data_IF_479027138989
#
_entry.id   IF_479027138989
#
_cell.length_a   1.000
_cell.length_b   1.000
_cell.length_c   1.000
_cell.angle_alpha   90.00
_cell.angle_beta   90.00
_cell.angle_gamma   90.00
#
_symmetry.space_group_name_H-M   'P 1'
#
loop_
_entity.id
_entity.type
_entity.pdbx_description
1 polymer ?
#
# COMPACT_ATOMS: atom_id res chain seq x y z
N UNK A 1 -7.73 -28.71 -11.13
CA UNK A 1 -6.27 -28.61 -11.22
C UNK A 1 -5.87 -29.33 -10.56
N UNK A 2 -5.51 -28.79 -9.19
CA UNK A 2 -4.47 -29.62 -8.23
C UNK A 2 -4.83 -31.01 -7.93
N UNK A 3 -6.00 -31.66 -8.13
CA UNK A 3 -5.96 -32.97 -7.74
C UNK A 3 -6.42 -34.21 -8.97
N UNK A 4 -6.32 -32.94 -10.15
CA UNK A 4 -6.57 -34.35 -11.06
C UNK A 4 -8.28 -34.36 -11.60
N UNK A 5 -8.66 -35.04 -12.74
CA UNK A 5 -9.81 -35.62 -12.67
C UNK A 5 -10.43 -36.93 -14.18
N UNK A 6 -10.95 -37.73 -13.57
CA UNK A 6 -11.60 -38.67 -14.68
C UNK A 6 -12.55 -37.87 -15.53
N UNK A 7 -12.29 -38.80 -16.59
CA UNK A 7 -13.60 -38.25 -17.97
C UNK A 7 -14.41 -38.66 -17.48
N UNK A 8 -15.97 -37.38 -17.61
CA UNK A 8 -16.80 -37.62 -16.99
C UNK A 8 -17.05 -37.20 -15.45
N UNK A 9 -16.00 -36.44 -14.69
CA UNK A 9 -16.30 -36.28 -13.45
C UNK A 9 -17.23 -34.88 -13.11
N UNK A 10 -17.25 -34.22 -14.32
CA UNK A 10 -18.20 -32.60 -14.10
C UNK A 10 -18.45 -32.81 -15.60
N UNK A 11 -18.99 -31.79 -15.95
CA UNK A 11 -19.48 -31.26 -17.47
C UNK A 11 -18.45 -30.49 -17.90
N UNK A 12 -17.83 -30.99 -18.87
CA UNK A 12 -16.62 -30.47 -19.57
C UNK A 12 -15.55 -31.66 -19.23
N UNK A 13 -15.48 -32.60 -18.50
CA UNK A 13 -14.21 -33.83 -18.10
C UNK A 13 -14.53 -34.63 -19.49
N UNK A 14 -13.94 -34.25 -20.62
CA UNK A 14 -13.68 -34.83 -21.92
C UNK A 14 -12.54 -35.84 -22.09
N UNK A 15 -11.88 -36.14 -21.27
CA UNK A 15 -10.53 -36.72 -21.06
C UNK A 15 -9.71 -36.98 -19.48
N UNK A 16 -9.18 -38.17 -19.25
CA UNK A 16 -8.44 -38.07 -17.90
C UNK A 16 -7.71 -37.00 -17.59
N UNK A 17 -7.10 -36.67 -16.28
CA UNK A 17 -6.15 -35.33 -16.83
C UNK A 17 -5.44 -35.71 -15.18
N UNK A 18 -4.20 -35.62 -15.38
CA UNK A 18 -3.16 -35.81 -14.19
C UNK A 18 -3.37 -34.24 -13.21
N UNK A 19 -3.68 -34.59 -11.90
CA UNK A 19 -3.43 -33.43 -10.98
C UNK A 19 -2.06 -32.29 -11.18
N UNK A 20 -1.56 -31.70 -10.83
CA UNK A 20 -0.78 -30.83 -10.13
C UNK A 20 0.51 -31.68 -8.94
N UNK A 21 -0.67 -32.04 -7.87
CA UNK A 21 0.09 -33.17 -6.83
C UNK A 21 0.78 -34.18 -7.93
N UNK A 22 0.14 -34.92 -8.54
CA UNK A 22 0.64 -36.05 -9.65
C UNK A 22 2.24 -35.41 -10.05
N UNK A 23 2.09 -34.26 -10.99
CA UNK A 23 3.30 -33.67 -11.70
C UNK A 23 4.36 -33.60 -10.74
N UNK A 24 3.99 -32.74 -9.60
CA UNK A 24 4.78 -32.98 -8.57
C UNK A 24 5.62 -33.86 -7.94
N UNK A 25 5.20 -34.92 -8.22
CA UNK A 25 5.68 -35.87 -7.24
C UNK A 25 7.24 -36.47 -7.41
N UNK A 26 7.74 -36.34 -6.07
CA UNK A 26 9.13 -36.57 -5.67
C UNK A 26 9.83 -35.06 -5.91
N UNK A 27 9.23 -33.90 -5.92
CA UNK A 27 9.27 -32.34 -6.40
C UNK A 27 8.67 -31.62 -5.33
N UNK A 28 8.48 -30.14 -5.80
CA UNK A 28 7.84 -29.25 -4.63
C UNK A 28 6.75 -28.41 -5.70
N UNK A 29 5.95 -28.34 -4.82
CA UNK A 29 4.59 -27.84 -5.25
C UNK A 29 4.70 -26.42 -4.67
N UNK A 30 4.50 -25.22 -5.09
CA UNK A 30 3.72 -23.89 -5.05
C UNK A 30 2.55 -23.92 -4.66
N UNK A 31 2.04 -23.40 -3.72
CA UNK A 31 0.41 -22.78 -3.49
C UNK A 31 0.47 -21.30 -3.19
N UNK A 32 0.30 -20.59 -4.40
CA UNK A 32 -0.31 -19.35 -4.34
C UNK A 32 -1.57 -19.05 -3.71
N UNK A 33 -1.93 -18.08 -2.82
CA UNK A 33 -2.92 -17.52 -2.74
C UNK A 33 -3.96 -18.97 -2.22
N UNK A 34 -3.16 -19.40 -1.31
CA UNK A 34 -3.58 -20.72 -0.65
C UNK A 34 -5.09 -20.34 0.51
N UNK A 35 -5.73 -18.95 0.69
CA UNK A 35 -6.50 -18.74 1.59
C UNK A 35 -7.85 -18.29 0.53
N UNK A 36 -7.65 -18.46 -0.92
CA UNK A 36 -8.45 -18.82 -1.75
C UNK A 36 -9.17 -19.93 -2.22
N UNK A 37 -8.61 -20.91 -1.51
CA UNK A 37 -8.89 -22.32 -1.76
C UNK A 37 -9.92 -22.61 -1.11
N UNK A 38 -11.53 -22.81 -1.95
CA UNK A 38 -12.93 -23.48 -1.01
C UNK A 38 -12.84 -24.82 -0.57
N UNK A 39 -13.79 -24.75 0.93
CA UNK A 39 -13.45 -26.07 1.61
C UNK A 39 -13.29 -27.26 1.33
N UNK A 40 -13.88 -27.97 0.11
CA UNK A 40 -13.84 -29.07 -0.27
C UNK A 40 -12.62 -29.03 -0.82
N UNK A 41 -11.45 -28.07 -1.67
CA UNK A 41 -10.55 -27.98 -1.83
C UNK A 41 -9.64 -28.49 -0.62
N UNK A 42 -9.71 -27.20 0.14
CA UNK A 42 -8.97 -27.64 1.82
C UNK A 42 -8.89 -29.24 2.74
N UNK A 43 -9.91 -29.70 2.67
CA UNK A 43 -10.12 -30.99 2.55
C UNK A 43 -9.39 -32.01 1.82
N UNK A 44 -9.14 -32.00 0.73
CA UNK A 44 -8.51 -33.25 -0.09
C UNK A 44 -7.01 -32.50 0.36
N UNK A 45 -6.75 -31.28 0.04
CA UNK A 45 -5.25 -30.69 0.52
C UNK A 45 -4.78 -31.14 1.73
N UNK A 46 -5.73 -31.10 2.99
CA UNK A 46 -5.58 -31.74 4.55
C UNK A 46 -5.25 -33.38 4.36
N UNK A 47 -5.96 -34.14 3.05
CA UNK A 47 -5.23 -35.57 3.12
C UNK A 47 -4.15 -35.54 2.21
N UNK A 48 -3.93 -34.93 1.21
CA UNK A 48 -2.21 -35.11 0.92
C UNK A 48 -1.07 -34.21 2.04
N UNK A 49 -1.73 -33.52 2.47
CA UNK A 49 -0.56 -33.71 4.00
C UNK A 49 -0.55 -34.30 5.22
N UNK A 50 -1.51 -35.10 5.46
CA UNK A 50 -1.82 -36.38 6.43
C UNK A 50 -1.28 -37.38 6.13
N UNK A 51 -1.83 -37.63 4.46
CA UNK A 51 -1.38 -39.45 3.81
C UNK A 51 -0.43 -39.48 3.12
N UNK A 52 0.16 -38.42 2.17
CA UNK A 52 0.66 -38.57 1.39
C UNK A 52 0.05 -39.21 0.04
N UNK A 53 -1.48 -38.93 -0.12
CA UNK A 53 -2.65 -39.69 -1.27
C UNK A 53 -3.17 -38.52 -1.50
N UNK A 54 -3.65 -38.73 -3.08
CA UNK A 54 -4.61 -38.24 -3.86
C UNK A 54 -5.40 -39.19 -4.12
N UNK A 55 -6.82 -37.91 -4.40
CA UNK A 55 -7.78 -38.66 -5.36
C UNK A 55 -8.08 -37.80 -6.39
N UNK A 56 -8.22 -38.53 -7.46
CA UNK A 56 -8.57 -37.60 -9.05
C UNK A 56 -10.22 -37.17 -8.31
N UNK A 57 -10.83 -36.27 -9.16
CA UNK A 57 -12.35 -35.60 -8.83
C UNK A 57 -13.18 -37.35 -10.02
N UNK A 58 -13.91 -37.61 -9.50
CA UNK A 58 -14.89 -38.52 -10.03
C UNK A 58 -13.55 -40.17 -9.81
N UNK A 59 -13.19 -40.13 -9.11
CA UNK A 59 -12.15 -41.90 -8.77
C UNK A 59 -12.16 -41.62 -7.43
N UNK A 60 -11.87 -43.30 -6.75
CA UNK A 60 -11.99 -43.85 -5.64
C UNK A 60 -10.71 -44.38 -5.59
N UNK A 61 -9.96 -43.84 -6.38
CA UNK A 61 -8.32 -44.58 -6.47
C UNK A 61 -7.60 -43.22 -5.84
N UNK A 62 -7.07 -44.30 -4.85
CA UNK A 62 -6.01 -43.58 -4.49
C UNK A 62 -4.65 -43.78 -5.05
N UNK A 63 -3.94 -42.13 -5.05
CA UNK A 63 -2.39 -42.37 -5.64
C UNK A 63 -1.43 -41.74 -4.97
N UNK A 64 -0.14 -42.32 -4.59
CA UNK A 64 0.39 -41.50 -3.05
C UNK A 64 1.45 -40.82 -4.17
N UNK A 65 1.81 -39.84 -3.70
CA UNK A 65 2.65 -38.87 -3.65
C UNK A 65 2.97 -37.82 -2.81
N UNK A 66 5.25 -37.86 -3.02
CA UNK A 66 6.10 -37.60 -2.29
C UNK A 66 6.36 -36.06 -2.62
N UNK A 67 5.22 -35.31 -2.13
CA UNK A 67 5.61 -33.90 -2.45
C UNK A 67 5.80 -32.89 -1.83
N UNK A 68 7.03 -31.71 -1.41
CA UNK A 68 7.28 -31.00 -0.69
C UNK A 68 6.53 -29.93 -0.93
N UNK A 69 5.64 -29.04 -0.02
CA UNK A 69 4.38 -27.83 -0.11
C UNK A 69 5.19 -26.68 0.66
N UNK A 70 5.00 -25.42 -0.16
CA UNK A 70 4.90 -24.43 -0.12
C UNK A 70 3.97 -23.54 -0.10
N UNK A 71 3.49 -23.03 0.68
CA UNK A 71 1.91 -22.16 0.48
C UNK A 71 2.54 -20.78 0.70
N UNK A 72 1.88 -20.05 0.04
CA UNK A 72 1.72 -18.46 0.22
C UNK A 72 0.40 -18.23 0.34
N UNK A 73 -0.16 -16.73 1.00
CA UNK A 73 -1.22 -16.42 0.88
C UNK A 73 -1.08 -14.70 1.55
N UNK A 74 -1.73 -13.79 1.25
CA UNK A 74 -1.67 -12.08 1.73
C UNK A 74 -2.82 -12.49 2.96
N UNK A 75 -3.91 -13.26 2.78
CA UNK A 75 -4.70 -13.42 3.90
C UNK A 75 -4.26 -13.67 5.64
N UNK A 76 -5.00 -13.48 6.99
CA UNK A 76 -4.88 -13.72 7.95
C UNK A 76 -5.79 -15.23 8.07
N UNK A 77 -5.08 -16.60 7.85
CA UNK A 77 -5.24 -17.63 7.65
C UNK A 77 -6.29 -18.15 9.26
N UNK A 78 -5.86 -17.76 10.34
CA UNK A 78 -6.18 -17.50 11.69
C UNK A 78 -7.27 -16.46 11.67
N UNK A 79 -7.74 -15.65 11.48
CA UNK A 79 -9.31 -14.72 11.15
C UNK A 79 -10.10 -15.81 10.43
N UNK A 80 -9.29 -16.29 9.21
CA UNK A 80 -10.42 -16.50 8.46
C UNK A 80 -10.89 -18.33 8.86
N UNK A 81 -10.07 -19.12 9.86
CA UNK A 81 -10.31 -20.34 10.77
C UNK A 81 -11.60 -19.58 11.82
N UNK A 82 -11.74 -18.35 12.32
CA UNK A 82 -12.65 -17.81 13.30
C UNK A 82 -14.25 -17.47 12.61
N UNK A 83 -13.65 -17.44 11.03
CA UNK A 83 -14.85 -16.94 10.36
C UNK A 83 -15.77 -17.91 9.81
N UNK A 84 -15.28 -19.25 9.80
CA UNK A 84 -15.21 -20.75 8.72
C UNK A 84 -15.11 -20.33 7.76
N UNK A 85 -14.14 -19.73 6.98
CA UNK A 85 -13.73 -19.56 5.72
C UNK A 85 -12.32 -20.39 5.66
N UNK A 86 -12.07 -20.88 6.33
CA UNK A 86 -10.47 -21.77 6.56
C UNK A 86 -10.93 -22.95 7.49
N UNK A 87 -10.29 -24.04 7.07
CA UNK A 87 -10.27 -24.89 8.91
C UNK A 87 -9.01 -25.21 9.11
N UNK A 88 -9.29 -25.09 10.32
CA UNK A 88 -8.39 -24.68 11.37
C UNK A 88 -7.49 -26.23 11.52
N UNK A 89 -7.90 -27.23 11.45
CA UNK A 89 -7.02 -28.27 11.17
C UNK A 89 -6.02 -28.51 9.75
N UNK A 90 -6.51 -27.90 8.72
CA UNK A 90 -5.79 -27.55 7.58
C UNK A 90 -4.36 -26.34 8.02
N UNK A 91 -4.88 -25.16 8.78
CA UNK A 91 -3.59 -24.31 9.29
C UNK A 91 -2.99 -25.54 10.36
N UNK A 92 -2.95 -25.70 11.03
CA UNK A 92 -2.28 -26.16 11.86
C UNK A 92 -0.83 -26.79 11.17
N UNK A 93 -1.77 -27.80 10.28
CA UNK A 93 -0.72 -28.73 9.26
C UNK A 93 0.27 -27.67 8.44
N UNK A 94 -0.12 -26.98 7.81
CA UNK A 94 0.51 -26.16 6.92
C UNK A 94 1.32 -24.73 8.08
N UNK A 95 1.38 -24.48 8.86
CA UNK A 95 2.04 -23.43 9.72
C UNK A 95 3.15 -24.20 10.22
N UNK A 96 3.67 -25.18 9.83
CA UNK A 96 5.29 -25.81 11.12
C UNK A 96 6.27 -24.84 10.90
N UNK A 97 6.23 -23.85 9.92
CA UNK A 97 7.68 -22.92 9.12
C UNK A 97 6.99 -21.59 8.62
N UNK A 98 6.83 -20.50 9.29
CA UNK A 98 6.08 -19.53 9.02
C UNK A 98 7.29 -18.54 8.50
N UNK A 99 7.07 -18.11 7.48
CA UNK A 99 8.02 -16.53 7.22
C UNK A 99 7.13 -15.57 6.87
N UNK A 100 7.45 -14.55 7.35
CA UNK A 100 6.76 -13.23 6.92
C UNK A 100 7.49 -11.98 5.28
N UNK A 101 7.32 -11.98 4.69
CA UNK A 101 7.62 -11.21 4.01
C UNK A 101 7.65 -9.81 4.12
N UNK A 102 8.55 -8.67 4.52
CA UNK A 102 8.15 -7.78 4.89
C UNK A 102 7.38 -6.34 3.73
N UNK A 103 6.88 -5.80 4.16
CA UNK A 103 6.39 -4.84 2.55
C UNK A 103 7.14 -3.76 2.07
N UNK A 104 7.55 -3.56 1.01
CA UNK A 104 8.65 -2.35 0.35
C UNK A 104 8.66 -1.48 1.25
N UNK A 105 7.82 -0.79 1.61
CA UNK A 105 7.76 0.74 2.93
C UNK A 105 8.82 -0.05 4.25
N UNK A 106 8.58 -1.18 4.57
CA UNK A 106 10.02 -0.98 5.47
C UNK A 106 11.21 -1.93 5.12
N UNK A 107 11.45 -2.08 3.48
CA UNK A 107 12.79 -2.23 3.22
C UNK A 107 12.88 -1.06 2.41
N UNK A 108 13.06 -0.07 3.26
CA UNK A 108 13.27 1.77 2.25
C UNK A 108 14.39 1.58 1.22
N UNK A 109 15.70 0.76 1.80
CA UNK A 109 17.01 0.90 1.44
C UNK A 109 17.04 -0.07 0.46
N UNK A 110 16.45 -0.92 0.05
CA UNK A 110 15.69 -1.42 -1.39
C UNK A 110 15.62 -0.64 -2.70
N UNK A 111 14.38 -0.04 -2.25
CA UNK A 111 13.72 0.93 -3.42
C UNK A 111 14.80 1.21 -4.29
N UNK A 112 15.98 2.24 -4.12
CA UNK A 112 16.70 2.51 -5.34
C UNK A 112 17.51 1.54 -5.98
N UNK A 113 17.73 0.10 -5.48
CA UNK A 113 18.11 -0.90 -6.10
C UNK A 113 17.16 -1.00 -7.01
N UNK A 114 15.96 -1.39 -6.71
CA UNK A 114 14.67 -1.56 -7.52
C UNK A 114 14.58 -0.75 -8.28
N UNK A 115 14.14 0.63 -8.73
CA UNK A 115 14.40 1.38 -9.17
C UNK A 115 15.07 1.24 -10.43
N UNK A 116 16.40 1.18 -10.04
CA UNK A 116 17.26 0.94 -11.31
C UNK A 116 17.10 -0.04 -11.79
N UNK A 117 17.20 -1.26 -11.31
CA UNK A 117 16.73 -2.56 -12.10
C UNK A 117 15.52 -2.58 -12.79
N UNK A 118 14.27 -1.98 -12.51
CA UNK A 118 13.82 -2.10 -13.23
C UNK A 118 13.40 -0.96 -14.44
N UNK A 119 14.14 0.42 -14.15
CA UNK A 119 14.83 1.10 -15.56
C UNK A 119 15.61 0.83 -16.38
N UNK A 120 16.60 -0.25 -15.79
CA UNK A 120 17.30 -1.13 -16.85
C UNK A 120 16.20 -2.27 -17.57
N UNK A 121 15.36 -3.12 -17.23
CA UNK A 121 14.54 -3.79 -17.21
C UNK A 121 13.52 -3.72 -18.42
N UNK A 122 13.14 -1.97 -18.12
CA UNK A 122 12.26 -1.38 -19.20
C UNK A 122 13.07 -0.96 -20.56
N UNK A 123 14.02 -0.52 -20.03
CA UNK A 123 15.11 0.04 -21.35
C UNK A 123 15.49 -1.00 -22.52
N UNK A 124 15.87 -2.27 -21.67
CA UNK A 124 16.06 -3.39 -22.37
C UNK A 124 14.85 -3.58 -23.61
N UNK A 125 13.61 -3.53 -22.83
CA UNK A 125 11.78 -4.14 -23.24
C UNK A 125 11.71 -3.44 -24.57
N UNK A 126 12.12 -1.86 -24.34
CA UNK A 126 11.71 -1.16 -25.14
C UNK A 126 13.00 -0.26 -26.09
N UNK A 127 13.96 -1.49 -25.91
CA UNK A 127 15.04 -0.96 -26.97
C UNK A 127 15.40 0.16 -27.07
N UNK A 128 15.34 1.22 -25.81
CA UNK A 128 16.15 2.12 -25.56
C UNK A 128 17.22 2.95 -24.46
N UNK A 129 17.72 3.74 -24.27
CA UNK A 129 18.34 3.94 -23.02
C UNK A 129 17.76 4.34 -21.96
N UNK A 130 18.02 3.75 -20.50
CA UNK A 130 17.44 4.10 -19.16
C UNK A 130 17.15 5.73 -19.15
N UNK A 131 16.25 6.04 -18.82
CA UNK A 131 15.03 7.32 -19.00
C UNK A 131 15.93 7.52 -17.45
N UNK A 132 16.15 9.29 -17.16
CA UNK A 132 16.89 9.65 -16.02
C UNK A 132 15.52 10.34 -14.96
N UNK A 133 15.74 10.32 -13.67
CA UNK A 133 14.83 10.80 -13.02
C UNK A 133 15.39 11.87 -12.63
N UNK A 134 14.45 12.76 -12.44
CA UNK A 134 14.34 14.01 -12.02
C UNK A 134 14.91 14.18 -10.63
N UNK A 135 15.66 15.02 -9.68
CA UNK A 135 15.45 14.72 -8.63
C UNK A 135 15.01 14.51 -7.45
N UNK A 136 13.65 15.42 -8.08
CA UNK A 136 12.17 15.46 -7.07
C UNK A 136 11.14 14.02 -7.32
N UNK A 137 11.67 13.87 -8.26
CA UNK A 137 10.85 12.68 -8.38
C UNK A 137 11.08 11.46 -7.98
N UNK A 138 13.08 11.20 -8.18
CA UNK A 138 13.42 10.35 -7.52
C UNK A 138 13.14 10.62 -5.86
N UNK A 139 13.21 11.77 -5.32
CA UNK A 139 12.97 11.65 -3.84
C UNK A 139 11.37 11.08 -3.61
N UNK A 140 11.11 11.70 -4.71
CA UNK A 140 9.26 11.30 -3.57
C UNK A 140 9.10 9.59 -4.06
N UNK A 141 9.74 9.20 -5.43
CA UNK A 141 9.79 7.56 -5.38
C UNK A 141 10.29 6.76 -3.87
N UNK A 142 11.34 7.23 -3.67
CA UNK A 142 12.33 6.77 -2.42
C UNK A 142 11.23 6.75 -1.20
N UNK A 143 10.34 7.39 -1.05
CA UNK A 143 9.23 7.89 0.03
C UNK A 143 7.68 7.68 -0.24
N UNK A 144 7.72 7.09 -1.17
CA UNK A 144 6.27 6.66 -1.74
C UNK A 144 6.04 5.06 -0.56
N UNK A 145 4.72 4.80 -0.39
CA UNK A 145 4.24 3.85 0.64
C UNK A 145 4.47 2.60 0.05
N UNK A 146 4.24 2.56 -1.37
CA UNK A 146 3.87 1.67 -2.80
C UNK A 146 2.79 0.45 -1.57
N UNK A 147 1.45 0.89 -1.56
CA UNK A 147 0.52 -0.26 -1.59
C UNK A 147 0.52 -1.33 -2.49
N UNK A 148 0.84 -1.29 -3.36
CA UNK A 148 0.84 -2.64 -4.39
C UNK A 148 2.57 -3.16 -4.20
N UNK A 149 3.05 -2.79 -3.69
CA UNK A 149 4.28 -3.28 -3.09
C UNK A 149 5.61 -3.08 -4.50
N UNK A 150 6.13 -4.21 -4.55
CA UNK A 150 7.45 -4.57 -5.90
C UNK A 150 6.48 -4.26 -7.13
N UNK A 151 5.18 -4.83 -6.80
CA UNK A 151 4.36 -4.84 -8.36
C UNK A 151 3.91 -3.60 -8.92
N UNK A 152 3.69 -2.59 -7.84
CA UNK A 152 3.15 -1.13 -8.40
C UNK A 152 4.96 -0.32 -8.48
N UNK A 153 5.26 -0.44 -7.31
CA UNK A 153 6.72 0.28 -8.13
C UNK A 153 6.89 -0.04 -9.66
N UNK A 154 7.22 -1.29 -10.05
CA UNK A 154 7.39 -1.90 -11.43
C UNK A 154 6.87 -1.56 -12.39
N UNK A 155 5.78 -1.49 -11.97
CA UNK A 155 4.22 -0.52 -12.79
C UNK A 155 4.58 0.83 -13.30
N UNK A 156 4.91 1.47 -11.97
CA UNK A 156 5.66 3.54 -12.26
C UNK A 156 6.62 3.17 -12.74
N UNK A 157 7.73 2.72 -12.97
CA UNK A 157 9.01 2.49 -13.41
C UNK A 157 8.97 2.27 -14.86
N UNK A 158 8.01 1.12 -15.47
CA UNK A 158 7.91 0.87 -16.51
C UNK A 158 6.56 1.95 -17.15
N UNK A 159 6.03 2.06 -16.48
CA UNK A 159 5.12 3.72 -17.16
C UNK A 159 6.16 4.90 -17.53
N UNK A 160 6.76 5.34 -16.65
CA UNK A 160 7.80 6.27 -16.87
C UNK A 160 8.52 6.43 -17.82
N UNK A 161 9.10 4.66 -18.54
CA UNK A 161 10.12 4.14 -19.07
C UNK A 161 9.20 4.53 -20.48
N UNK A 162 8.52 4.45 -20.49
CA UNK A 162 7.14 4.44 -21.41
C UNK A 162 7.10 5.94 -21.88
N UNK A 163 6.46 7.11 -20.92
CA UNK A 163 6.19 7.62 -21.48
C UNK A 163 7.07 9.22 -21.64
N UNK A 164 8.51 9.10 -20.91
CA UNK A 164 9.20 10.01 -20.51
C UNK A 164 10.33 10.02 -22.20
N UNK A 165 10.91 10.95 -22.34
CA UNK A 165 11.89 10.96 -23.56
C UNK A 165 12.93 10.33 -23.08
N UNK A 166 13.80 11.47 -22.40
CA UNK A 166 15.00 11.28 -21.49
C UNK A 166 15.37 11.42 -20.01
N UNK A 167 14.41 12.61 -19.75
CA UNK A 167 14.18 12.88 -18.32
C UNK A 167 13.05 12.60 -17.50
N UNK A 168 12.66 12.01 -16.82
CA UNK A 168 11.21 11.77 -16.13
C UNK A 168 10.76 12.49 -14.92
N UNK A 169 9.49 13.41 -14.88
CA UNK A 169 9.17 14.41 -13.59
C UNK A 169 7.95 13.65 -13.08
N UNK A 170 7.02 14.25 -12.43
CA UNK A 170 5.72 13.92 -12.01
C UNK A 170 4.30 13.57 -12.88
N UNK A 171 4.50 14.55 -13.81
CA UNK A 171 3.53 14.56 -15.11
C UNK A 171 3.65 12.98 -15.82
N UNK A 172 4.78 12.41 -15.08
CA UNK A 172 4.95 10.68 -15.90
C UNK A 172 4.43 9.74 -14.98
N UNK A 173 3.97 10.37 -13.64
CA UNK A 173 3.17 9.37 -12.57
C UNK A 173 2.54 8.92 -13.36
N UNK A 174 1.12 8.12 -12.74
CA UNK A 174 -0.09 7.58 -12.05
C UNK A 174 -0.91 9.05 -11.74
N UNK A 175 -2.44 9.66 -12.07
CA UNK A 175 -2.69 10.32 -11.54
C UNK A 175 -3.36 10.52 -10.07
N UNK A 176 -3.29 9.12 -9.66
CA UNK A 176 -3.94 8.69 -8.75
C UNK A 176 -2.47 9.12 -7.56
N UNK A 177 -1.46 8.37 -7.75
CA UNK A 177 -0.08 8.92 -6.88
C UNK A 177 0.30 10.38 -7.22
N UNK A 178 0.10 10.83 -7.87
CA UNK A 178 1.09 12.46 -8.72
C UNK A 178 0.82 13.32 -7.12
N UNK A 179 1.46 13.68 -7.24
CA UNK A 179 1.64 15.05 -5.77
C UNK A 179 0.85 16.12 -6.33
N UNK A 180 0.02 16.63 -5.54
CA UNK A 180 -1.01 17.50 -6.24
C UNK A 180 0.56 18.93 -6.22
N UNK A 181 0.43 19.54 -7.49
CA UNK A 181 1.70 20.03 -7.86
C UNK A 181 1.72 21.74 -7.21
N UNK A 182 2.27 22.35 -6.74
CA UNK A 182 2.25 23.51 -6.76
C UNK A 182 1.94 24.22 -7.43
N UNK A 183 1.95 24.43 -8.59
CA UNK A 183 1.13 24.87 -9.71
C UNK A 183 0.08 25.01 -10.10
N UNK A 184 -0.87 23.76 -9.70
CA UNK A 184 -2.07 23.21 -9.45
C UNK A 184 -2.93 24.24 -7.84
N UNK A 185 -1.96 24.20 -7.27
CA UNK A 185 -2.13 25.04 -6.00
C UNK A 185 -2.26 26.58 -6.37
N UNK A 186 -1.01 26.84 -7.06
CA UNK A 186 -0.74 28.14 -7.37
C UNK A 186 -1.75 29.01 -8.73
N UNK A 187 -2.16 27.93 -9.45
CA UNK A 187 -3.30 28.77 -10.74
C UNK A 187 -4.31 28.59 -10.00
N UNK A 188 -4.70 27.26 -8.79
CA UNK A 188 -6.28 27.56 -8.43
C UNK A 188 -5.86 28.87 -7.57
N UNK A 189 -5.02 29.05 -6.67
CA UNK A 189 -5.04 30.30 -5.51
C UNK A 189 -4.44 31.51 -6.83
N UNK A 190 -4.20 31.56 -7.69
CA UNK A 190 -4.13 33.03 -8.83
C UNK A 190 -5.27 32.91 -9.04
N UNK A 191 -6.27 32.01 -9.49
CA UNK A 191 -7.37 32.50 -10.09
C UNK A 191 -8.52 32.80 -8.88
N UNK A 192 -8.08 32.19 -7.61
CA UNK A 192 -9.05 32.81 -6.35
C UNK A 192 -8.52 34.59 -5.98
N UNK A 193 -6.82 34.61 -6.26
CA UNK A 193 -6.39 36.12 -6.04
C UNK A 193 -6.84 36.86 -6.81
N UNK A 194 -7.26 36.25 -7.95
CA UNK A 194 -7.13 37.24 -9.24
C UNK A 194 -9.03 37.84 -9.02
N UNK A 195 -9.26 37.36 -8.27
CA UNK A 195 -10.78 37.58 -7.55
C UNK A 195 -11.14 38.82 -6.37
N UNK A 196 -10.00 39.19 -5.72
CA UNK A 196 -9.83 39.49 -4.55
C UNK A 196 -9.13 40.92 -4.96
N UNK A 197 -10.32 42.19 -4.03
CA UNK A 197 -9.42 43.74 -4.46
C UNK A 197 -8.25 43.40 -3.24
N UNK A 198 -7.64 43.97 -3.79
CA UNK A 198 -6.04 44.29 -3.48
C UNK A 198 -5.91 44.82 -2.11
N UNK A 199 -7.32 45.49 -1.24
CA UNK A 199 -7.69 45.71 0.00
C UNK A 199 -8.48 44.12 0.91
N UNK A 200 -8.93 43.84 0.19
CA UNK A 200 -9.09 42.05 0.73
C UNK A 200 -7.85 40.85 0.85
N UNK A 201 -6.71 40.82 -0.29
CA UNK A 201 -5.68 40.55 0.12
C UNK A 201 -5.01 40.73 1.44
N UNK A 202 -4.58 42.49 1.53
CA UNK A 202 -3.56 42.93 2.43
C UNK A 202 -4.73 42.69 3.92
N UNK A 203 -6.01 42.76 3.94
CA UNK A 203 -6.70 41.65 4.86
C UNK A 203 -6.62 40.54 4.76
N UNK A 204 -6.23 39.72 4.11
CA UNK A 204 -6.03 38.29 4.06
C UNK A 204 -4.76 37.56 4.89
N UNK A 205 -4.03 38.20 4.17
CA UNK A 205 -2.27 38.33 4.21
C UNK A 205 -2.13 38.83 6.58
N UNK A 206 -3.25 39.71 6.38
CA UNK A 206 -2.81 40.44 7.85
C UNK A 206 -3.32 39.57 8.84
N UNK A 207 -4.75 38.80 8.03
CA UNK A 207 -5.20 38.23 9.36
C UNK A 207 -4.74 36.75 9.65
N UNK A 208 -3.64 36.33 8.65
CA UNK A 208 -3.78 34.88 8.43
C UNK A 208 -1.82 34.76 9.53
N UNK A 209 -1.23 36.19 9.13
CA UNK A 209 0.53 36.25 9.92
C UNK A 209 -0.39 36.47 11.56
N UNK A 210 -1.20 37.46 11.84
CA UNK A 210 -2.21 37.69 13.22
C UNK A 210 -2.29 35.66 13.56
N UNK A 211 -3.04 35.04 12.68
CA UNK A 211 -3.61 33.71 13.72
C UNK A 211 -2.44 32.92 13.91
N UNK A 212 -1.38 33.02 13.06
CA UNK A 212 -0.28 32.15 13.18
C UNK A 212 1.01 32.69 14.42
N UNK A 213 0.85 33.93 14.73
CA UNK A 213 1.72 34.43 15.70
C UNK A 213 0.72 34.24 17.01
N UNK A 214 -0.49 34.05 16.90
CA UNK A 214 -1.67 33.93 18.26
C UNK A 214 -1.40 32.58 18.53
N UNK A 215 -1.27 31.92 17.77
CA UNK A 215 -1.43 29.75 17.34
C UNK A 215 0.31 30.12 18.50
N UNK A 216 0.99 29.78 18.17
CA UNK A 216 2.50 30.30 18.26
C UNK A 216 2.80 29.97 19.69
N UNK A 217 2.35 31.92 20.43
CA UNK A 217 1.82 32.10 21.43
C UNK A 217 1.10 31.80 22.31
N UNK A 218 0.15 30.59 22.19
CA UNK A 218 -0.34 29.73 22.38
C UNK A 218 0.44 28.55 23.19
N UNK A 219 0.98 28.01 21.98
CA UNK A 219 1.78 26.69 21.82
C UNK A 219 2.86 26.91 22.94
N UNK A 220 3.40 28.19 22.81
CA UNK A 220 4.63 28.34 23.90
C UNK A 220 4.35 28.46 25.52
N UNK A 221 3.25 28.78 25.36
CA UNK A 221 2.22 29.18 26.85
C UNK A 221 1.50 28.75 27.94
N UNK A 222 1.71 27.17 26.70
CA UNK A 222 0.79 26.29 27.44
C UNK A 222 -1.12 26.28 27.09
N UNK A 223 -1.51 27.63 26.18
CA UNK A 223 -2.73 27.70 26.26
C UNK A 223 -2.90 28.75 27.58
N UNK A 224 -1.99 29.40 28.66
CA UNK A 224 -2.11 30.74 29.36
C UNK A 224 -2.50 31.87 28.55
N UNK A 225 -4.17 32.47 28.29
CA UNK A 225 -4.40 33.46 27.88
C UNK A 225 -4.14 34.72 28.62
N UNK A 226 -3.99 34.76 29.82
CA UNK A 226 -3.14 35.80 30.42
C UNK A 226 -1.83 36.52 30.42
N UNK A 227 -0.78 35.42 30.47
CA UNK A 227 0.56 35.51 30.69
C UNK A 227 1.01 36.21 28.57
N UNK A 228 -0.14 35.74 27.85
CA UNK A 228 -0.19 35.79 27.00
C UNK A 228 -0.34 37.46 26.28
N UNK A 229 -1.33 37.39 27.19
CA UNK A 229 -2.04 39.15 27.11
C UNK A 229 -0.82 39.74 27.35
N UNK A 230 -0.15 39.28 28.70
CA UNK A 230 1.01 40.34 29.26
C UNK A 230 2.28 40.13 28.66
N UNK A 231 2.33 39.16 27.70
CA UNK A 231 3.85 39.40 26.79
C UNK A 231 3.79 40.09 25.58
N UNK A 232 2.42 40.60 25.00
CA UNK A 232 2.09 41.61 24.24
C UNK A 232 1.62 42.71 24.37
N UNK A 233 1.23 42.84 25.54
CA UNK A 233 0.76 44.20 25.96
C UNK A 233 0.13 44.66 25.83
N UNK A 234 -0.89 43.52 25.98
CA UNK A 234 -2.68 43.46 25.54
C UNK A 234 -3.41 43.84 26.23
N UNK A 235 -4.85 44.18 26.23
CA UNK A 235 -5.91 43.69 27.35
C UNK A 235 -6.28 42.05 27.08
N UNK A 236 -6.35 41.87 28.26
CA UNK A 236 -6.91 40.06 28.09
C UNK A 236 -7.93 40.09 26.95
N UNK A 237 -9.06 40.85 27.34
CA UNK A 237 -10.54 40.96 26.65
C UNK A 237 -10.58 40.99 25.40
N UNK A 238 -9.23 41.97 24.79
CA UNK A 238 -9.12 42.01 23.59
C UNK A 238 -8.54 41.08 22.78
N UNK A 239 -7.30 40.49 23.40
CA UNK A 239 -6.63 39.26 23.13
C UNK A 239 -7.94 37.59 23.03
N UNK A 240 -8.83 37.65 23.45
CA UNK A 240 -9.52 36.46 23.80
C UNK A 240 -11.14 37.11 22.47
N UNK A 241 -11.18 38.29 22.31
CA UNK A 241 -11.52 38.37 21.21
C UNK A 241 -10.73 38.30 19.37
N UNK A 242 -9.79 38.66 19.55
CA UNK A 242 -8.61 38.34 18.31
C UNK A 242 -8.36 36.65 18.58
N UNK A 243 -8.50 36.32 19.57
CA UNK A 243 -8.29 34.83 19.59
C UNK A 243 -9.62 33.80 19.25
N UNK A 244 -10.76 34.46 19.68
CA UNK A 244 -12.44 34.25 18.77
C UNK A 244 -12.73 34.53 17.50
N UNK A 245 -12.03 35.79 16.58
CA UNK A 245 -11.98 35.76 15.65
C UNK A 245 -11.20 35.07 14.44
N UNK A 246 -10.15 34.54 15.15
CA UNK A 246 -9.25 33.70 14.50
C UNK A 246 -9.28 32.62 14.81
N UNK A 247 -10.65 31.76 15.49
CA UNK A 247 -11.64 30.34 15.57
C UNK A 247 -10.16 29.62 16.65
N UNK A 248 -9.44 29.91 17.48
CA UNK A 248 -8.37 29.58 18.31
C UNK A 248 -9.08 29.38 19.51
N UNK A 249 -8.72 28.20 19.96
CA UNK A 249 -9.33 27.88 21.72
C UNK A 249 -8.60 27.26 22.87
N UNK A 250 -7.70 28.22 23.50
CA UNK A 250 -6.58 28.45 24.75
C UNK A 250 -7.08 26.65 25.14
N UNK A 251 -7.83 26.41 25.62
CA UNK A 251 -8.33 24.88 25.94
C UNK A 251 -7.36 23.88 25.55
N UNK A 252 -7.45 23.56 23.92
CA UNK A 252 -6.55 22.89 23.11
C UNK A 252 -5.23 22.72 23.23
N UNK A 253 -4.62 23.89 23.35
CA UNK A 253 -3.44 24.10 24.04
C UNK A 253 -2.69 23.87 25.29
N UNK A 254 -3.44 23.77 26.26
CA UNK A 254 -3.11 23.12 27.82
C UNK A 254 -2.39 21.48 27.61
N UNK A 255 -1.38 21.34 28.03
CA UNK A 255 -0.75 20.22 28.47
C UNK A 255 -1.90 19.64 29.13
N UNK A 256 -1.69 18.19 28.42
CA UNK A 256 -2.77 17.39 29.33
C UNK A 256 -1.60 16.95 30.30
N UNK A 257 -1.95 17.38 31.59
CA UNK A 257 -1.54 17.30 33.40
C UNK A 257 -2.33 15.48 33.65
#
# INVERSE_FOLDING_TARGET
ELFGHKRGAFTGASSDRAGKFETANTGTIFLDEIGELPLPGQVKLLRVLQSNEIQRVGSDKTIDVDTRIVAATNKNLMQMCREGGFREDLFYRLSVIQVTLPPLRERKDEISLLIEYFGDEAAEKLQRQPVKLSRRLRTFLLNYAYPGNIRELRNIVFRIACLASDTADFEHLPETIRPATQEAKAEQGEAELAKLSLTDLKKAASDAAEREFLERGLQELGGKVSELARQLDMNRSHLQTLLKKHGLRSKEYRARS
#
